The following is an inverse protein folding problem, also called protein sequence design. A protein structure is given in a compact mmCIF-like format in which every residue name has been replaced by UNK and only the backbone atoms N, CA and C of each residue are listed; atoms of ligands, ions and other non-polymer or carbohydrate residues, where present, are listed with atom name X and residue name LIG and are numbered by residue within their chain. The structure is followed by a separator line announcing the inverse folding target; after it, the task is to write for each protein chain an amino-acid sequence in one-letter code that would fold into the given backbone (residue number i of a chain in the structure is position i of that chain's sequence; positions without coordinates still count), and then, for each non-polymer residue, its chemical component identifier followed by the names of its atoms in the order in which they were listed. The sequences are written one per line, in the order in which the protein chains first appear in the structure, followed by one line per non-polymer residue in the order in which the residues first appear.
data_IF_160217700610
#
_entry.id   IF_160217700610
#
_cell.length_a   1.000
_cell.length_b   1.000
_cell.length_c   1.000
_cell.angle_alpha   90.00
_cell.angle_beta   90.00
_cell.angle_gamma   90.00
#
_symmetry.space_group_name_H-M   'P 1'
#
loop_
_entity.id
_entity.type
_entity.pdbx_description
1 polymer ?
#
# COMPACT_ATOMS: atom_id res chain seq x y z
N UNK A 1 -12.92 7.26 -3.53
CA UNK A 1 -12.23 6.22 -4.91
C UNK A 1 -13.47 5.46 -4.91
N UNK A 2 -13.08 4.92 -6.42
CA UNK A 2 -14.64 4.11 -6.82
C UNK A 2 -14.23 2.20 -6.12
N UNK A 3 -15.10 1.75 -5.98
CA UNK A 3 -15.33 0.12 -5.64
C UNK A 3 -13.99 -0.13 -6.79
N UNK A 4 -13.77 -1.61 -5.97
CA UNK A 4 -12.66 -1.94 -7.16
C UNK A 4 -13.85 -3.05 -8.26
N UNK A 5 -15.18 -3.68 -7.52
CA UNK A 5 -15.86 -3.74 -8.27
C UNK A 5 -16.76 -3.45 -9.70
N UNK A 6 -16.38 -2.61 -9.63
CA UNK A 6 -16.65 -1.52 -10.75
C UNK A 6 -15.81 -1.39 -11.72
N UNK A 7 -14.28 -1.46 -11.13
CA UNK A 7 -13.12 -1.49 -12.14
C UNK A 7 -13.22 -2.54 -13.55
N UNK A 8 -12.79 -2.00 -14.62
CA UNK A 8 -12.13 -3.36 -15.76
C UNK A 8 -11.38 -4.35 -15.34
N UNK A 9 -10.89 -5.30 -15.81
CA UNK A 9 -10.07 -6.12 -15.95
C UNK A 9 -8.60 -5.87 -15.40
N UNK A 10 -8.59 -5.06 -16.47
CA UNK A 10 -6.76 -4.64 -16.12
C UNK A 10 -6.56 -3.30 -15.59
N UNK A 11 -7.41 -2.81 -14.82
CA UNK A 11 -7.27 -1.94 -13.53
C UNK A 11 -7.31 -2.79 -12.53
N UNK A 12 -8.06 -3.79 -12.21
CA UNK A 12 -7.93 -4.86 -11.69
C UNK A 12 -7.02 -5.15 -10.99
N UNK A 13 -6.23 -5.73 -12.01
CA UNK A 13 -5.15 -6.65 -12.16
C UNK A 13 -3.86 -5.37 -11.90
N UNK A 14 -4.22 -4.18 -12.41
CA UNK A 14 -3.07 -2.97 -12.28
C UNK A 14 -3.06 -2.61 -11.04
N UNK A 15 -3.87 -2.85 -9.42
CA UNK A 15 -3.93 -2.84 -8.52
C UNK A 15 -3.57 -3.77 -7.23
N UNK A 16 -3.52 -4.76 -8.40
CA UNK A 16 -2.70 -6.37 -7.46
C UNK A 16 -1.03 -6.16 -7.67
N UNK A 17 -0.67 -5.54 -8.82
CA UNK A 17 0.81 -5.17 -8.49
C UNK A 17 0.96 -4.22 -7.70
N UNK A 18 -0.36 -3.19 -7.00
CA UNK A 18 0.09 -1.65 -6.17
C UNK A 18 1.41 -1.95 -5.71
N UNK A 19 2.36 -1.08 -5.18
CA UNK A 19 3.58 -0.45 -4.55
C UNK A 19 3.54 0.86 -4.07
N UNK A 20 3.87 1.19 -2.75
CA UNK A 20 4.25 2.45 -1.97
C UNK A 20 5.14 3.26 -3.25
N UNK A 21 5.30 4.49 -3.70
CA UNK A 21 6.40 4.59 -4.48
C UNK A 21 7.96 4.66 -4.24
N UNK A 22 8.90 4.25 -4.86
CA UNK A 22 10.18 4.19 -4.50
C UNK A 22 10.71 4.78 -3.38
N UNK A 23 10.46 6.66 -3.32
CA UNK A 23 11.18 7.32 -2.66
C UNK A 23 10.04 7.52 -1.10
N UNK A 24 8.86 7.14 -1.24
CA UNK A 24 8.27 6.85 0.21
C UNK A 24 8.99 5.63 0.13
N UNK A 25 8.74 4.78 0.22
CA UNK A 25 9.04 3.55 0.96
C UNK A 25 10.36 3.66 1.40
N UNK A 26 11.62 3.98 -0.03
CA UNK A 26 12.50 4.45 1.26
C UNK A 26 12.95 5.18 2.79
N UNK A 27 11.82 6.59 2.47
CA UNK A 27 11.93 7.53 3.42
C UNK A 27 10.80 6.68 4.52
N UNK A 28 10.05 6.05 4.60
CA UNK A 28 9.08 5.09 5.41
C UNK A 28 10.82 4.71 6.34
N UNK A 29 11.11 3.26 5.57
CA UNK A 29 11.88 3.13 5.96
C UNK A 29 13.03 3.69 6.91
N UNK A 30 13.60 4.47 6.13
CA UNK A 30 14.33 5.32 6.88
C UNK A 30 13.72 5.97 8.43
N UNK A 31 12.86 6.93 8.49
CA UNK A 31 11.96 7.44 9.55
C UNK A 31 11.72 5.80 10.60
N UNK A 32 11.08 4.31 9.89
CA UNK A 32 11.15 3.40 11.06
C UNK A 32 12.92 3.05 11.36
N UNK A 33 13.54 2.95 11.60
CA UNK A 33 14.97 3.37 11.62
C UNK A 33 15.39 4.24 12.21
N UNK A 34 15.12 5.39 12.49
CA UNK A 34 15.47 6.74 13.17
C UNK A 34 14.46 6.58 14.47
N UNK A 35 13.28 5.97 14.67
CA UNK A 35 12.47 5.55 15.23
C UNK A 35 13.12 4.60 16.36
N UNK A 36 14.02 3.43 15.76
CA UNK A 36 14.35 2.86 16.86
C UNK A 36 15.72 3.51 17.56
N UNK A 37 16.21 4.51 16.95
CA UNK A 37 17.36 5.37 17.09
C UNK A 37 17.45 5.88 18.50
N UNK A 38 16.04 7.22 18.85
CA UNK A 38 15.63 7.10 19.67
C UNK A 38 15.79 8.82 19.12
N UNK A 39 16.36 9.32 17.97
CA UNK A 39 16.38 10.33 17.38
C UNK A 39 15.16 10.47 16.36
N UNK A 40 14.49 10.96 17.44
CA UNK A 40 12.78 10.75 16.87
C UNK A 40 12.33 12.55 16.63
N UNK A 41 11.64 13.53 16.12
CA UNK A 41 11.18 15.22 16.02
C UNK A 41 10.14 14.59 15.82
N UNK A 42 9.24 15.60 16.66
CA UNK A 42 7.52 15.79 16.56
C UNK A 42 7.06 15.70 14.56
N UNK A 43 8.45 16.41 13.96
CA UNK A 43 8.23 16.47 12.71
C UNK A 43 8.41 15.20 11.93
N UNK A 44 9.33 14.27 12.47
CA UNK A 44 9.52 12.95 12.02
C UNK A 44 8.22 12.24 12.17
N UNK A 45 7.52 12.27 13.47
CA UNK A 45 6.32 11.61 13.58
C UNK A 45 5.20 11.91 12.89
N UNK A 46 5.22 13.25 12.71
CA UNK A 46 4.24 13.48 11.43
C UNK A 46 4.56 12.66 9.84
N UNK A 47 5.48 13.06 9.73
CA UNK A 47 6.00 12.36 8.08
C UNK A 47 5.78 10.89 8.31
N UNK A 48 6.06 10.03 9.37
CA UNK A 48 5.96 8.46 9.29
C UNK A 48 4.05 8.79 9.36
N UNK A 49 3.59 9.50 10.13
CA UNK A 49 2.09 8.96 9.96
C UNK A 49 1.61 9.19 8.46
N UNK A 50 2.14 9.79 7.85
CA UNK A 50 1.48 10.28 6.88
C UNK A 50 2.12 8.92 6.08
N UNK A 51 3.44 8.67 5.89
CA UNK A 51 3.77 7.49 5.23
C UNK A 51 3.03 6.19 5.26
N UNK A 52 2.89 6.29 6.68
CA UNK A 52 2.28 4.78 7.39
C UNK A 52 0.67 4.86 6.89
N UNK A 53 -0.17 5.90 7.05
CA UNK A 53 -1.71 5.93 6.05
C UNK A 53 -1.43 5.37 4.67
N UNK A 54 -0.64 6.28 4.00
CA UNK A 54 -0.48 5.90 2.67
C UNK A 54 -0.17 4.44 2.12
N UNK A 55 0.84 4.22 2.89
CA UNK A 55 1.11 2.43 2.78
C UNK A 55 -0.51 1.67 3.11
N UNK A 56 -1.14 1.81 4.32
CA UNK A 56 -1.97 0.78 4.52
C UNK A 56 -3.11 0.95 3.56
N UNK A 57 -3.13 2.29 3.18
CA UNK A 57 -4.18 2.59 2.45
C UNK A 57 -4.33 1.53 1.14
N UNK A 58 -2.84 1.53 0.38
CA UNK A 58 -2.61 0.86 -0.24
C UNK A 58 -2.70 -0.42 -0.47
N UNK A 59 -2.27 -1.05 0.55
CA UNK A 59 -2.42 -2.54 1.30
C UNK A 59 -3.86 -2.78 0.98
N UNK A 60 -4.68 -1.84 1.81
CA UNK A 60 -6.04 -2.28 1.80
C UNK A 60 -6.55 -2.69 0.26
N UNK A 61 -6.54 -1.34 -0.92
CA UNK A 61 -6.90 -1.58 -2.07
C UNK A 61 -6.43 -2.57 -2.57
N UNK A 62 -4.60 -2.83 -2.61
CA UNK A 62 -4.51 -4.22 -3.23
C UNK A 62 -4.80 -5.71 -2.80
N UNK A 63 -5.43 -5.52 -1.59
CA UNK A 63 -5.67 -7.12 -0.76
C UNK A 63 -6.96 -6.76 -1.50
N UNK A 64 -8.06 -5.55 -1.58
CA UNK A 64 -8.75 -5.68 -2.00
C UNK A 64 -8.94 -6.14 -3.94
N UNK A 65 -8.69 -5.67 -4.51
CA UNK A 65 -7.98 -6.44 -5.93
C UNK A 65 -7.67 -7.57 -6.17
N UNK A 66 -6.74 -7.94 -5.14
CA UNK A 66 -6.14 -9.52 -5.39
C UNK A 66 -7.67 -10.35 -4.93
N UNK A 67 -8.75 -10.23 -3.90
CA UNK A 67 -9.71 -10.67 -3.98
C UNK A 67 -10.68 -10.89 -5.10
N UNK A 68 -10.85 -9.17 -5.55
CA UNK A 68 -12.11 -9.37 -6.76
C UNK A 68 -11.26 -10.04 -8.28
N UNK A 69 -9.76 -9.85 -8.51
CA UNK A 69 -9.26 -10.92 -9.26
C UNK A 69 -9.40 -12.13 -9.26
N UNK A 70 -9.44 -12.70 -8.09
CA UNK A 70 -9.07 -14.63 -7.75
C UNK A 70 -10.67 -14.65 -8.31
N UNK A 71 -11.54 -13.58 -7.49
CA UNK A 71 -13.34 -14.08 -7.70
C UNK A 71 -13.66 -13.74 -9.05
N UNK A 72 -13.17 -13.41 -9.83
CA UNK A 72 -13.45 -13.03 -11.41
C UNK A 72 -12.30 -14.09 -12.23
N UNK A 73 -11.96 -15.13 -11.75
CA UNK A 73 -10.84 -16.03 -11.78
C UNK A 73 -9.38 -15.61 -12.89
N UNK A 74 -9.13 -13.90 -13.17
CA UNK A 74 -8.01 -13.29 -13.29
C UNK A 74 -6.87 -13.84 -12.71
N UNK A 75 -6.60 -14.29 -11.24
CA UNK A 75 -5.41 -15.33 -10.41
C UNK A 75 -5.99 -16.25 -10.10
N UNK A 76 -4.79 -17.33 -9.73
CA UNK A 76 -5.51 -17.97 -8.66
C UNK A 76 -5.08 -17.68 -7.02
N UNK A 77 -6.12 -18.49 -6.67
CA UNK A 77 -6.24 -17.78 -5.05
C UNK A 77 -4.51 -18.40 -4.66
N UNK A 78 -3.98 -17.57 -3.58
CA UNK A 78 -2.68 -17.45 -2.73
C UNK A 78 -2.77 -18.51 -1.74
N UNK A 79 -2.02 -19.36 -1.77
CA UNK A 79 -2.01 -20.87 -1.29
C UNK A 79 -1.80 -20.80 0.18
#
# INVERSE_FOLDING_TARGET
MEPISELTDEQVLALTELQMEPDQDERLSNLLNQQQSGIFTSEDYQELQDLMQIYKEGLLRKATALNEAVKRGLMEPLS
#
